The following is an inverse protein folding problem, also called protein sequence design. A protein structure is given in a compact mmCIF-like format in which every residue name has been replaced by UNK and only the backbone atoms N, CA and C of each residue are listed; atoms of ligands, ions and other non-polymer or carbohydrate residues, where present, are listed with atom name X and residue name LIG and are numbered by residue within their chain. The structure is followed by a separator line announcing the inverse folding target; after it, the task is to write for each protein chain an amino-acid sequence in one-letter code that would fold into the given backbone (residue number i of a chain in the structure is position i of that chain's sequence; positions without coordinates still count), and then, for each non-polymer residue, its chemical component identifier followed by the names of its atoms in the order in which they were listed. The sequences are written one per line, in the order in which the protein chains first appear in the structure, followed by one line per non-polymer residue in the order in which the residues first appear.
data_IF_496250425785
#
_entry.id   IF_496250425785
#
_cell.length_a   1.000
_cell.length_b   1.000
_cell.length_c   1.000
_cell.angle_alpha   90.00
_cell.angle_beta   90.00
_cell.angle_gamma   90.00
#
_symmetry.space_group_name_H-M   'P 1'
#
loop_
_entity.id
_entity.type
_entity.pdbx_description
1 polymer ?
#
# COMPACT_ATOMS: atom_id res chain seq x y z
N UNK A 1 10.47 -0.34 11.06
CA UNK A 1 11.31 0.43 11.23
C UNK A 1 10.66 1.98 11.67
N UNK A 2 11.42 2.70 12.98
CA UNK A 2 11.22 4.26 12.92
C UNK A 2 12.53 4.74 12.62
N UNK A 3 12.65 5.88 11.61
CA UNK A 3 13.87 6.81 11.45
C UNK A 3 14.09 7.84 11.91
N UNK A 4 12.81 8.62 11.86
CA UNK A 4 12.69 9.59 12.34
C UNK A 4 11.52 9.61 13.77
N UNK A 5 11.66 9.75 15.19
CA UNK A 5 11.13 9.46 16.38
C UNK A 5 9.77 10.29 16.26
N UNK A 6 10.43 11.30 15.23
CA UNK A 6 8.94 12.53 15.37
C UNK A 6 7.56 11.88 14.66
N UNK A 7 7.82 10.89 14.09
CA UNK A 7 6.59 9.98 13.73
C UNK A 7 5.99 9.34 14.62
N UNK A 8 6.40 9.02 15.99
CA UNK A 8 6.30 8.54 17.27
C UNK A 8 5.01 9.36 17.74
N UNK A 9 5.44 10.99 17.59
CA UNK A 9 4.73 12.03 18.29
C UNK A 9 4.12 12.88 17.55
N UNK A 10 3.67 12.65 16.03
CA UNK A 10 2.82 13.43 15.51
C UNK A 10 1.77 12.59 15.11
N UNK A 11 1.61 11.63 14.52
CA UNK A 11 1.31 10.71 14.12
C UNK A 11 -0.22 10.06 14.92
N UNK A 12 -0.45 10.00 15.92
CA UNK A 12 -1.67 10.39 16.63
C UNK A 12 -2.09 11.99 16.41
N UNK A 13 -1.49 13.10 16.11
CA UNK A 13 -1.89 13.90 15.97
C UNK A 13 -2.71 14.36 13.94
N UNK A 14 -2.03 13.16 13.45
CA UNK A 14 -2.86 13.44 12.10
C UNK A 14 -4.43 13.25 12.20
N UNK A 15 -4.73 14.23 11.22
CA UNK A 15 -6.40 13.93 10.57
C UNK A 15 -6.72 13.62 9.57
N UNK A 16 -5.90 13.99 8.81
CA UNK A 16 -5.91 13.11 6.96
C UNK A 16 -4.85 12.10 6.73
N UNK A 17 -5.38 11.30 6.29
CA UNK A 17 -4.85 10.07 5.61
C UNK A 17 -4.90 9.87 4.33
N UNK A 18 -3.71 9.99 3.55
CA UNK A 18 -3.28 10.04 2.41
C UNK A 18 -2.53 8.85 1.66
N UNK A 19 -3.09 8.04 1.10
CA UNK A 19 -2.60 6.74 0.08
C UNK A 19 -2.28 6.49 -0.96
N UNK A 20 -1.34 6.44 -1.29
CA UNK A 20 -0.54 5.80 -2.84
C UNK A 20 -1.50 4.67 -2.98
N UNK A 21 -1.98 4.41 -4.37
CA UNK A 21 -2.77 3.35 -4.64
C UNK A 21 -1.85 1.93 -4.94
N UNK A 22 -0.86 2.18 -5.57
CA UNK A 22 0.64 0.55 -5.98
C UNK A 22 1.14 0.57 -5.29
N UNK A 23 1.37 -0.82 -4.82
CA UNK A 23 2.15 -0.94 -3.69
C UNK A 23 1.81 -1.02 -2.10
N UNK A 24 0.91 0.30 -2.23
CA UNK A 24 -0.05 0.40 -0.51
C UNK A 24 -1.28 -0.23 -0.18
N UNK A 25 -2.41 0.38 -1.16
CA UNK A 25 -3.24 -0.09 -0.87
C UNK A 25 -3.54 -1.52 -1.52
N UNK A 26 -2.71 -1.56 -2.40
CA UNK A 26 -2.50 -3.10 -3.16
C UNK A 26 -1.43 -3.58 -2.94
N UNK A 27 -1.27 -5.13 -3.40
CA UNK A 27 0.08 -5.87 -3.83
C UNK A 27 1.40 -5.34 -4.46
N UNK A 28 0.51 -4.34 -5.56
CA UNK A 28 1.81 -3.73 -6.69
C UNK A 28 1.91 -4.83 -7.44
N UNK A 29 1.25 -5.74 -7.53
CA UNK A 29 1.46 -7.22 -8.68
C UNK A 29 0.11 -7.40 -9.40
N UNK A 30 0.33 -7.67 -10.82
CA UNK A 30 -0.54 -8.08 -11.76
C UNK A 30 -1.45 -9.17 -11.12
N UNK A 31 -2.50 -8.95 -11.34
CA UNK A 31 -3.23 -10.34 -11.02
C UNK A 31 -4.04 -10.73 -11.99
N UNK A 32 -4.21 -11.85 -12.46
CA UNK A 32 -5.45 -11.97 -13.73
C UNK A 32 -6.60 -11.94 -12.98
N UNK A 33 -7.34 -11.13 -13.77
CA UNK A 33 -8.66 -10.58 -13.00
C UNK A 33 -10.03 -11.36 -13.71
N UNK A 34 -10.25 -11.22 -15.37
CA UNK A 34 -11.29 -11.57 -15.98
C UNK A 34 -10.57 -12.15 -17.34
N UNK A 35 -11.25 -13.38 -17.63
CA UNK A 35 -10.55 -14.18 -18.75
C UNK A 35 -12.29 -14.53 -19.62
N UNK A 36 -11.84 -13.99 -21.21
CA UNK A 36 -13.22 -14.20 -21.81
C UNK A 36 -12.16 -15.07 -23.20
N UNK A 37 -12.92 -16.23 -23.37
CA UNK A 37 -12.81 -17.07 -24.46
C UNK A 37 -13.59 -16.73 -25.54
N UNK A 38 -13.30 -16.70 -26.65
CA UNK A 38 -13.43 -16.54 -27.75
C UNK A 38 -14.03 -17.80 -29.25
N UNK A 39 -13.20 -18.83 -28.76
CA UNK A 39 -13.14 -20.29 -29.74
C UNK A 39 -14.06 -21.46 -28.54
N UNK A 40 -14.05 -22.13 -29.52
CA UNK A 40 -14.80 -23.44 -28.66
C UNK A 40 -13.69 -24.37 -28.13
N UNK A 41 -13.07 -23.80 -27.43
CA UNK A 41 -12.13 -24.79 -26.40
C UNK A 41 -12.32 -24.40 -25.07
N UNK A 42 -11.04 -25.25 -24.13
CA UNK A 42 -11.39 -25.33 -22.89
C UNK A 42 -10.79 -24.24 -22.01
N UNK A 43 -11.12 -23.05 -21.68
CA UNK A 43 -10.56 -21.65 -20.64
C UNK A 43 -9.20 -22.47 -20.32
N UNK A 44 -9.24 -23.80 -19.28
CA UNK A 44 -7.82 -24.05 -19.35
C UNK A 44 -6.69 -24.99 -20.19
N UNK A 45 -7.17 -25.23 -21.22
CA UNK A 45 -6.40 -25.37 -22.23
C UNK A 45 -5.91 -24.38 -22.64
N UNK A 46 -6.94 -23.05 -22.81
CA UNK A 46 -6.08 -21.73 -23.22
C UNK A 46 -5.20 -21.26 -22.49
N UNK A 47 -5.48 -21.54 -21.28
CA UNK A 47 -4.20 -20.77 -20.04
C UNK A 47 -3.14 -21.76 -19.81
N UNK A 48 -3.48 -22.94 -19.97
CA UNK A 48 -1.90 -24.02 -20.15
C UNK A 48 -1.25 -23.01 -21.30
N UNK A 49 -1.75 -23.38 -22.43
CA UNK A 49 -0.96 -22.67 -23.45
C UNK A 49 -0.67 -21.13 -23.55
N UNK A 50 -1.49 -20.28 -22.98
CA UNK A 50 -0.47 -18.84 -22.42
C UNK A 50 0.14 -19.03 -21.42
N UNK A 51 0.36 -19.93 -19.99
CA UNK A 51 1.05 -19.91 -19.26
C UNK A 51 2.30 -20.86 -19.75
N UNK A 52 2.06 -21.41 -20.56
CA UNK A 52 3.48 -22.43 -21.39
C UNK A 52 4.38 -21.28 -21.57
N UNK A 53 4.14 -20.27 -22.76
CA UNK A 53 4.59 -19.82 -23.67
C UNK A 53 5.28 -18.69 -22.36
N UNK A 54 4.38 -18.06 -22.00
CA UNK A 54 4.90 -16.84 -20.49
C UNK A 54 5.51 -17.33 -19.76
N UNK A 55 6.16 -18.66 -19.33
CA UNK A 55 7.42 -19.27 -18.87
C UNK A 55 8.65 -18.73 -19.25
N UNK A 56 8.84 -18.04 -20.06
CA UNK A 56 10.22 -17.47 -20.81
C UNK A 56 10.29 -16.15 -20.78
N UNK A 57 9.05 -15.39 -20.89
CA UNK A 57 9.17 -14.10 -20.54
C UNK A 57 9.29 -13.44 -19.19
N UNK A 58 9.94 -12.18 -19.13
CA UNK A 58 10.67 -11.72 -18.10
C UNK A 58 9.37 -10.59 -17.85
N UNK A 59 8.33 -10.27 -18.31
CA UNK A 59 7.25 -9.16 -18.48
C UNK A 59 6.65 -9.16 -16.87
N UNK A 60 6.02 -8.57 -16.36
CA UNK A 60 5.14 -8.55 -15.16
C UNK A 60 4.19 -9.28 -15.60
N UNK A 61 3.42 -8.96 -16.38
CA UNK A 61 1.88 -10.22 -16.67
C UNK A 61 2.37 -11.51 -17.17
N UNK A 62 3.74 -11.88 -17.26
CA UNK A 62 4.26 -12.95 -17.42
C UNK A 62 3.59 -13.83 -15.96
N UNK A 63 4.01 -13.56 -14.94
CA UNK A 63 4.15 -13.99 -13.63
C UNK A 63 2.38 -13.85 -12.93
N UNK A 64 2.10 -13.21 -13.49
CA UNK A 64 0.00 -13.70 -13.00
C UNK A 64 -0.20 -14.52 -14.00
N UNK A 65 -0.09 -14.77 -14.98
CA UNK A 65 -0.32 -16.43 -15.86
C UNK A 65 -0.23 -17.02 -15.41
N UNK A 66 1.09 -17.46 -15.12
CA UNK A 66 1.94 -18.27 -14.63
C UNK A 66 0.89 -18.86 -12.92
N UNK A 67 1.14 -17.66 -11.95
CA UNK A 67 0.49 -17.53 -10.74
C UNK A 67 -0.91 -18.21 -10.58
N UNK A 68 -1.65 -17.59 -11.86
CA UNK A 68 -3.34 -18.42 -12.25
C UNK A 68 -2.91 -20.22 -12.94
N UNK A 69 -1.93 -20.23 -13.18
CA UNK A 69 -2.05 -21.50 -13.64
C UNK A 69 -1.92 -22.34 -12.77
N UNK A 70 -0.46 -22.01 -11.96
CA UNK A 70 -0.33 -22.78 -10.41
C UNK A 70 -1.12 -22.97 -9.50
N UNK A 71 -2.46 -21.93 -9.32
CA UNK A 71 -3.38 -21.96 -8.35
C UNK A 71 -4.60 -22.77 -8.82
N UNK A 72 -4.21 -23.39 -10.62
CA UNK A 72 -5.69 -24.05 -11.12
C UNK A 72 -4.88 -25.37 -11.51
N UNK A 73 -3.75 -25.76 -10.78
CA UNK A 73 -2.49 -26.86 -10.99
C UNK A 73 -2.53 -27.10 -12.51
N UNK A 74 -2.34 -26.62 -13.27
CA UNK A 74 -1.99 -26.75 -14.43
C UNK A 74 -0.66 -27.12 -14.94
N UNK A 75 -0.51 -28.55 -15.39
CA UNK A 75 0.71 -28.41 -15.95
C UNK A 75 1.16 -28.41 -17.12
N UNK A 76 2.10 -27.49 -17.05
CA UNK A 76 2.99 -26.66 -18.12
C UNK A 76 3.65 -27.71 -19.25
N UNK A 77 3.36 -27.12 -20.67
CA UNK A 77 3.96 -28.06 -21.22
C UNK A 77 5.15 -27.06 -22.30
N UNK A 78 6.31 -28.04 -23.02
CA UNK A 78 7.15 -27.27 -23.23
C UNK A 78 6.82 -26.29 -24.61
N UNK A 79 7.33 -25.54 -25.05
CA UNK A 79 7.31 -24.35 -25.96
C UNK A 79 8.58 -24.34 -27.00
N UNK A 80 8.08 -24.32 -28.13
CA UNK A 80 9.33 -24.76 -29.38
C UNK A 80 9.06 -22.83 -29.86
N UNK A 81 10.57 -22.95 -30.95
CA UNK A 81 10.66 -21.86 -31.56
C UNK A 81 10.22 -20.29 -31.25
N UNK A 82 10.30 -19.93 -29.68
CA UNK A 82 9.65 -18.49 -29.37
C UNK A 82 10.44 -17.69 -29.24
N UNK A 83 9.74 -16.54 -29.79
CA UNK A 83 10.09 -15.10 -29.84
C UNK A 83 9.48 -14.05 -29.35
N UNK A 84 10.08 -13.12 -29.03
CA UNK A 84 9.50 -12.04 -27.99
C UNK A 84 10.01 -10.72 -29.02
N UNK A 85 9.31 -10.43 -29.88
CA UNK A 85 9.91 -9.37 -30.59
C UNK A 85 9.26 -7.94 -30.04
N UNK A 86 10.37 -6.84 -29.76
CA UNK A 86 10.04 -5.92 -29.06
C UNK A 86 8.75 -4.89 -29.77
N UNK A 87 8.10 -5.12 -28.57
CA UNK A 87 6.42 -3.99 -28.69
C UNK A 87 5.52 -5.59 -29.62
N UNK A 88 5.46 -6.85 -30.34
CA UNK A 88 5.05 -7.50 -30.30
C UNK A 88 4.13 -8.26 -29.80
N UNK A 89 4.84 -8.28 -28.80
CA UNK A 89 4.40 -9.69 -27.54
C UNK A 89 5.13 -10.97 -28.01
N UNK A 90 4.59 -12.18 -27.67
CA UNK A 90 5.15 -13.79 -27.77
C UNK A 90 4.79 -14.29 -28.26
N UNK A 91 5.61 -15.26 -29.24
CA UNK A 91 4.74 -15.53 -30.02
C UNK A 91 6.39 -17.55 -30.12
N UNK A 92 5.22 -18.57 -29.66
CA UNK A 92 5.98 -19.94 -30.08
C UNK A 92 5.23 -21.20 -30.21
N UNK A 93 5.48 -22.29 -30.69
CA UNK A 93 4.80 -23.44 -30.88
C UNK A 93 4.68 -24.47 -29.82
N UNK A 94 3.47 -24.29 -28.99
CA UNK A 94 3.10 -25.02 -28.18
C UNK A 94 2.05 -26.41 -28.49
N UNK A 95 2.10 -27.50 -28.26
CA UNK A 95 1.42 -28.78 -28.22
C UNK A 95 0.75 -28.77 -29.61
N UNK A 96 1.81 -28.58 -30.49
CA UNK A 96 1.21 -28.51 -32.11
C UNK A 96 0.80 -27.09 -32.48
N UNK A 97 -0.18 -25.99 -32.11
CA UNK A 97 -0.59 -24.81 -32.45
C UNK A 97 0.62 -23.83 -31.90
N UNK A 98 0.34 -22.91 -32.96
CA UNK A 98 0.87 -21.89 -32.73
C UNK A 98 0.35 -20.78 -31.98
N UNK A 99 1.09 -20.40 -31.14
CA UNK A 99 0.09 -19.62 -29.76
C UNK A 99 1.23 -18.01 -29.88
N UNK A 100 0.47 -17.22 -29.79
CA UNK A 100 0.73 -15.58 -29.93
C UNK A 100 -0.10 -14.70 -28.54
N UNK A 101 0.37 -13.99 -27.84
CA UNK A 101 0.49 -13.52 -26.15
C UNK A 101 0.66 -11.65 -26.90
N UNK A 102 0.04 -10.93 -27.11
CA UNK A 102 0.03 -9.69 -27.74
C UNK A 102 -0.86 -8.60 -26.99
N UNK A 103 -0.46 -7.28 -27.57
CA UNK A 103 -2.12 -6.22 -27.03
C UNK A 103 -3.21 -5.86 -27.86
N UNK A 104 -4.45 -5.94 -27.83
CA UNK A 104 -5.24 -5.39 -28.69
C UNK A 104 -4.54 -4.65 -30.20
N UNK A 105 -4.05 -3.63 -29.86
CA UNK A 105 -3.68 -3.16 -31.00
C UNK A 105 -2.47 -3.52 -31.84
N UNK A 106 -2.43 -4.87 -31.50
CA UNK A 106 -1.05 -5.90 -32.76
C UNK A 106 -2.36 -6.70 -33.53
N UNK A 107 -3.76 -6.98 -33.76
CA UNK A 107 -4.53 -7.91 -33.33
C UNK A 107 -4.57 -7.45 -35.37
N UNK A 108 -4.60 -6.37 -35.66
CA UNK A 108 -4.96 -5.85 -37.13
C UNK A 108 -3.30 -6.11 -37.73
N UNK A 109 -2.44 -6.37 -37.18
CA UNK A 109 -1.05 -6.54 -37.72
C UNK A 109 -0.56 -7.73 -38.06
N UNK A 110 -1.64 -8.78 -37.05
CA UNK A 110 -1.43 -10.29 -37.50
C UNK A 110 -2.46 -10.57 -38.48
N UNK A 111 -3.49 -9.61 -38.98
CA UNK A 111 -4.60 -10.01 -39.94
C UNK A 111 -5.78 -10.84 -39.02
N UNK A 112 -5.70 -10.92 -37.78
CA UNK A 112 -6.73 -11.60 -36.59
C UNK A 112 -8.04 -10.41 -36.87
N UNK A 113 -9.26 -10.50 -37.59
CA UNK A 113 -10.07 -9.16 -37.63
C UNK A 113 -10.79 -9.47 -36.55
N UNK A 114 -11.08 -9.06 -35.33
CA UNK A 114 -11.91 -8.66 -34.72
C UNK A 114 -12.81 -7.75 -34.56
N UNK A 115 -14.46 -8.47 -34.45
CA UNK A 115 -15.70 -6.99 -34.08
C UNK A 115 -15.13 -6.04 -33.18
N UNK A 116 -14.85 -4.79 -32.99
CA UNK A 116 -14.40 -3.60 -32.01
C UNK A 116 -14.95 -3.81 -30.83
N UNK A 117 -16.38 -4.78 -31.07
CA UNK A 117 -17.28 -4.83 -29.60
C UNK A 117 -17.31 -6.15 -29.30
N UNK A 118 -16.45 -6.80 -29.49
CA UNK A 118 -16.07 -8.08 -28.79
C UNK A 118 -15.24 -7.85 -27.65
N UNK A 119 -13.88 -7.81 -27.80
CA UNK A 119 -13.44 -7.11 -26.26
C UNK A 119 -14.08 -6.38 -25.40
N UNK A 120 -13.85 -6.59 -24.25
CA UNK A 120 -14.24 -5.81 -22.88
C UNK A 120 -13.80 -4.42 -23.39
N UNK A 121 -14.20 -3.67 -22.94
CA UNK A 121 -13.89 -1.94 -22.43
C UNK A 121 -13.52 -1.91 -20.89
N UNK A 122 -12.99 -0.97 -20.72
CA UNK A 122 -12.19 -0.79 -19.48
C UNK A 122 -10.66 -0.93 -18.82
N UNK A 123 -10.26 -0.23 -17.45
CA UNK A 123 -8.99 -0.11 -17.63
C UNK A 123 -8.16 -1.11 -17.07
N UNK A 124 -7.39 -1.41 -16.96
CA UNK A 124 -6.02 -2.30 -16.28
C UNK A 124 -5.28 -2.58 -17.81
N UNK A 125 -4.43 -4.08 -16.86
CA UNK A 125 -3.30 -4.33 -18.21
C UNK A 125 -4.26 -5.75 -18.75
N UNK A 126 -4.03 -5.65 -20.12
CA UNK A 126 -4.87 -6.72 -20.81
C UNK A 126 -3.68 -7.22 -22.10
N UNK A 127 -3.89 -8.07 -22.27
CA UNK A 127 -3.76 -9.03 -23.20
C UNK A 127 -4.94 -9.98 -24.15
N UNK A 128 -4.23 -10.12 -25.42
CA UNK A 128 -4.86 -11.01 -26.25
C UNK A 128 -4.39 -12.20 -26.65
N UNK A 129 -4.75 -13.50 -26.70
CA UNK A 129 -4.65 -14.80 -26.79
C UNK A 129 -4.70 -15.22 -28.39
N UNK A 130 -3.76 -15.23 -29.54
CA UNK A 130 -4.20 -16.25 -30.90
C UNK A 130 -3.84 -16.90 -30.67
N UNK A 131 -4.46 -18.38 -31.22
CA UNK A 131 -4.13 -19.27 -31.22
C UNK A 131 -4.55 -19.75 -33.12
N UNK A 132 -3.06 -20.45 -33.43
CA UNK A 132 -3.80 -20.95 -35.41
C UNK A 132 -4.47 -19.30 -35.89
N UNK A 133 -4.09 -18.62 -35.36
CA UNK A 133 -4.46 -17.22 -36.47
C UNK A 133 -5.88 -16.58 -35.89
N UNK A 134 -6.78 -17.46 -34.67
CA UNK A 134 -7.87 -16.91 -34.71
C UNK A 134 -7.73 -16.34 -33.13
N UNK A 135 -8.32 -15.75 -32.76
CA UNK A 135 -8.25 -14.86 -31.49
C UNK A 135 -9.17 -15.96 -30.24
N UNK A 136 -8.20 -16.14 -29.52
CA UNK A 136 -8.44 -17.31 -28.68
C UNK A 136 -9.51 -16.81 -27.09
N UNK A 137 -8.64 -16.01 -26.58
CA UNK A 137 -9.09 -15.51 -25.70
C UNK A 137 -8.37 -13.85 -24.92
N UNK A 138 -9.13 -13.16 -24.10
CA UNK A 138 -8.71 -12.08 -24.00
C UNK A 138 -8.58 -12.04 -22.45
N UNK A 139 -7.22 -11.77 -21.62
CA UNK A 139 -6.85 -12.17 -20.11
C UNK A 139 -6.97 -10.13 -20.10
N UNK A 140 -7.58 -9.98 -18.65
CA UNK A 140 -7.29 -8.64 -17.87
C UNK A 140 -6.55 -8.81 -16.48
N UNK A 141 -5.84 -7.95 -16.21
CA UNK A 141 -5.25 -7.96 -15.20
C UNK A 141 -5.01 -6.77 -14.45
N UNK A 142 -5.50 -6.64 -12.81
CA UNK A 142 -5.71 -5.50 -11.93
C UNK A 142 -4.85 -6.01 -10.72
N UNK A 143 -4.38 -4.69 -10.31
CA UNK A 143 -3.46 -5.05 -9.39
C UNK A 143 -4.61 -5.06 -7.74
N UNK A 144 -4.34 -6.72 -7.28
CA UNK A 144 -4.86 -6.62 -6.05
C UNK A 144 -5.30 -5.80 -4.95
N UNK A 145 -6.39 -5.70 -4.38
CA UNK A 145 -6.57 -5.03 -2.98
C UNK A 145 -5.74 -6.02 -1.94
N UNK A 146 -4.79 -5.29 -0.81
CA UNK A 146 -4.91 -6.15 0.20
C UNK A 146 -5.73 -6.55 1.07
N UNK A 147 -5.81 -7.99 1.36
CA UNK A 147 -7.02 -8.51 2.36
C UNK A 147 -7.32 -7.79 2.85
N UNK A 148 -6.28 -7.31 3.77
CA UNK A 148 -6.83 -6.26 5.31
C UNK A 148 -7.61 -4.35 4.65
N UNK A 149 -6.81 -3.92 3.83
CA UNK A 149 -7.10 -2.73 3.16
C UNK A 149 -9.00 -2.19 3.75
N UNK A 150 -9.71 -3.09 2.95
CA UNK A 150 -10.97 -2.15 3.43
C UNK A 150 -11.18 -2.37 5.19
N UNK A 151 -10.81 -3.23 6.06
CA UNK A 151 -11.14 -3.34 7.33
C UNK A 151 -9.95 -2.18 7.86
N UNK A 152 -8.75 -2.28 7.28
CA UNK A 152 -7.96 -1.24 7.69
C UNK A 152 -8.58 -0.14 7.57
N UNK A 153 -9.34 0.81 6.20
CA UNK A 153 -9.63 1.86 6.31
C UNK A 153 -10.91 2.20 6.91
N UNK A 154 -12.13 1.26 6.67
CA UNK A 154 -13.10 1.60 8.21
C UNK A 154 -12.63 1.77 9.65
N UNK A 155 -11.54 1.65 9.79
CA UNK A 155 -11.04 1.50 11.42
C UNK A 155 -10.09 2.81 11.43
N UNK A 156 -9.66 3.54 10.93
CA UNK A 156 -9.12 4.26 10.61
C UNK A 156 -9.72 5.47 11.32
N UNK A 157 -11.11 5.85 11.00
CA UNK A 157 -12.11 7.37 11.42
C UNK A 157 -12.20 6.67 13.03
N UNK A 158 -13.47 5.54 13.21
CA UNK A 158 -13.91 5.01 14.53
C UNK A 158 -13.02 4.76 15.61
N UNK A 159 -11.60 4.72 15.15
CA UNK A 159 -10.40 3.81 16.07
C UNK A 159 -9.42 4.99 16.16
N UNK A 160 -9.01 5.88 14.81
CA UNK A 160 -8.07 6.56 14.59
C UNK A 160 -7.83 7.92 14.57
N UNK A 161 -9.49 9.03 14.36
CA UNK A 161 -9.90 9.47 14.12
C UNK A 161 -9.41 10.20 13.33
N UNK A 162 -9.14 9.55 12.23
CA UNK A 162 -8.64 10.29 11.02
C UNK A 162 -9.95 10.37 10.08
N UNK A 163 -10.64 12.26 9.94
CA UNK A 163 -11.55 12.98 9.67
C UNK A 163 -11.38 12.53 7.79
N UNK A 164 -10.66 12.80 7.14
CA UNK A 164 -10.37 12.92 5.84
C UNK A 164 -9.64 11.73 5.34
N UNK A 165 -9.76 10.73 4.57
CA UNK A 165 -9.27 9.58 3.90
C UNK A 165 -8.76 9.74 2.31
N UNK A 166 -8.15 9.75 1.35
CA UNK A 166 -7.99 10.01 0.05
C UNK A 166 -7.23 8.96 -0.27
N UNK A 167 -7.20 8.98 -1.64
CA UNK A 167 -6.25 7.92 -2.57
C UNK A 167 -5.77 9.37 -3.98
N UNK A 168 -4.40 9.05 -3.94
CA UNK A 168 -3.84 10.19 -4.76
C UNK A 168 -2.81 9.09 -5.21
N UNK A 169 -2.94 8.77 -6.84
CA UNK A 169 -2.34 7.80 -7.62
C UNK A 169 -2.17 8.46 -8.76
N UNK A 170 -0.97 8.13 -9.60
CA UNK A 170 -0.44 8.26 -10.56
C UNK A 170 -1.51 7.29 -11.97
N UNK A 171 -2.07 6.59 -11.75
CA UNK A 171 -2.52 5.39 -12.06
C UNK A 171 -4.23 5.86 -12.84
N UNK A 172 -4.57 5.31 -13.82
CA UNK A 172 -5.79 5.84 -14.61
C UNK A 172 -7.14 5.89 -13.45
N UNK A 173 -8.16 6.71 -13.42
CA UNK A 173 -9.24 7.40 -12.97
C UNK A 173 -9.83 5.88 -12.82
N UNK A 174 -10.48 5.41 -13.51
CA UNK A 174 -11.01 3.95 -13.62
C UNK A 174 -10.35 3.07 -12.93
N UNK A 175 -8.45 2.94 -13.02
CA UNK A 175 -8.34 1.76 -11.75
C UNK A 175 -8.16 2.49 -10.39
N UNK A 176 -7.94 3.68 -9.77
CA UNK A 176 -8.19 4.33 -8.70
C UNK A 176 -9.62 4.31 -8.12
N UNK A 177 -10.77 4.69 -9.02
CA UNK A 177 -12.01 4.58 -8.60
C UNK A 177 -12.61 3.48 -8.46
N UNK A 178 -12.27 1.92 -8.81
CA UNK A 178 -12.28 0.54 -8.98
C UNK A 178 -11.87 0.33 -7.35
N UNK A 179 -10.29 0.78 -7.16
CA UNK A 179 -10.02 0.46 -5.43
C UNK A 179 -10.84 1.11 -4.40
N UNK A 180 -10.87 2.51 -4.95
CA UNK A 180 -11.50 3.67 -4.12
C UNK A 180 -13.31 2.85 -3.38
N UNK A 181 -13.97 2.62 -4.48
CA UNK A 181 -14.94 2.29 -4.58
C UNK A 181 -15.54 0.56 -3.23
N UNK A 182 -14.73 -0.15 -3.64
CA UNK A 182 -14.33 -0.72 -2.57
C UNK A 182 -13.92 -1.06 -1.21
N UNK A 183 -13.34 0.07 -0.92
CA UNK A 183 -13.04 0.30 0.49
C UNK A 183 -13.94 1.90 1.26
N UNK A 184 -14.18 2.12 0.51
CA UNK A 184 -15.67 3.30 1.22
C UNK A 184 -14.52 4.60 0.81
N UNK A 185 -14.07 4.79 0.29
CA UNK A 185 -13.11 6.28 0.07
C UNK A 185 -13.33 7.17 -0.80
N UNK A 186 -13.95 8.28 -0.29
CA UNK A 186 -14.97 9.58 -1.62
C UNK A 186 -14.10 10.05 -1.88
N UNK A 187 -12.69 10.41 -1.71
CA UNK A 187 -12.06 11.66 -2.16
C UNK A 187 -10.43 10.95 -2.95
N UNK A 188 -10.47 10.76 -4.33
CA UNK A 188 -9.91 10.12 -5.48
C UNK A 188 -9.43 11.71 -5.80
N UNK A 189 -7.85 11.25 -6.20
CA UNK A 189 -7.11 12.17 -7.48
C UNK A 189 -6.23 10.82 -8.13
N UNK A 190 -6.80 11.06 -9.25
CA UNK A 190 -6.01 9.42 -10.04
C UNK A 190 -4.99 10.57 -11.36
N UNK A 191 -4.87 9.83 -12.37
CA UNK A 191 -3.64 10.47 -13.44
C UNK A 191 -2.93 11.95 -13.10
N UNK A 192 -2.50 11.48 -11.01
CA UNK A 192 -1.41 12.42 -10.84
C UNK A 192 -0.13 12.72 -11.49
N UNK A 193 0.73 13.73 -12.00
CA UNK A 193 1.94 13.52 -11.75
C UNK A 193 2.55 13.52 -10.40
N UNK A 194 3.99 13.15 -10.57
CA UNK A 194 4.22 13.30 -9.25
C UNK A 194 4.77 14.40 -8.32
N UNK A 195 4.60 16.10 -9.27
CA UNK A 195 4.66 16.78 -9.00
C UNK A 195 3.51 17.45 -8.57
N UNK A 196 2.17 17.02 -9.08
CA UNK A 196 0.71 16.74 -8.72
C UNK A 196 0.50 16.17 -7.08
N UNK A 197 0.86 15.07 -7.00
CA UNK A 197 0.97 14.69 -5.86
C UNK A 197 1.52 15.17 -4.89
N UNK A 198 2.95 15.98 -4.62
CA UNK A 198 3.50 16.64 -3.23
C UNK A 198 2.46 18.00 -3.49
N UNK A 199 1.75 18.92 -4.38
CA UNK A 199 0.96 19.81 -4.42
C UNK A 199 -0.35 19.52 -3.41
N UNK A 200 -0.94 18.64 -3.66
CA UNK A 200 -2.21 18.00 -2.95
C UNK A 200 -1.66 17.65 -1.47
N UNK A 201 -0.51 16.81 -1.04
CA UNK A 201 -0.41 16.83 0.60
C UNK A 201 0.30 17.85 0.70
N UNK A 202 0.83 18.94 0.38
CA UNK A 202 1.54 20.23 0.51
C UNK A 202 0.14 21.16 1.31
N UNK A 203 -0.81 21.23 0.24
CA UNK A 203 -2.23 21.56 0.56
C UNK A 203 -3.03 20.96 1.87
N UNK A 204 -2.67 19.93 1.72
CA UNK A 204 -3.65 19.28 2.89
C UNK A 204 -2.98 19.60 4.32
N UNK A 205 -1.91 19.64 4.01
CA UNK A 205 -0.93 18.99 5.17
C UNK A 205 -1.09 20.47 5.87
N UNK A 206 -1.44 21.82 5.10
CA UNK A 206 -1.91 23.33 5.45
C UNK A 206 -3.24 23.13 6.11
N UNK A 207 -3.84 22.16 6.04
CA UNK A 207 -5.47 22.42 6.70
C UNK A 207 -5.74 21.45 8.04
N UNK A 208 -4.55 20.69 8.04
CA UNK A 208 -4.50 19.48 9.16
C UNK A 208 -3.70 18.22 9.11
N UNK A 209 -2.76 18.04 10.03
CA UNK A 209 -1.84 16.97 10.29
C UNK A 209 -2.18 15.46 8.75
N UNK A 210 -1.37 15.62 8.31
CA UNK A 210 -1.71 14.47 7.17
C UNK A 210 -0.17 13.33 7.28
N UNK A 211 -1.02 12.02 7.18
CA UNK A 211 -0.22 10.61 7.17
C UNK A 211 0.13 10.42 5.77
N UNK A 212 0.92 9.98 5.41
CA UNK A 212 0.67 9.82 3.69
C UNK A 212 1.76 8.09 3.53
N UNK A 213 0.76 7.54 3.14
CA UNK A 213 1.73 5.91 2.99
C UNK A 213 1.55 5.85 1.48
N UNK A 214 2.70 5.40 1.27
CA UNK A 214 3.26 5.08 0.06
C UNK A 214 4.62 4.06 -0.37
N UNK A 215 4.42 3.38 -0.94
CA UNK A 215 5.75 2.76 -1.90
C UNK A 215 7.24 3.34 -1.56
N UNK A 216 7.67 4.42 -1.42
CA UNK A 216 8.68 5.29 -1.61
C UNK A 216 9.64 5.58 -2.93
N UNK A 217 8.87 4.54 -4.21
CA UNK A 217 9.93 4.59 -5.10
C UNK A 217 9.07 5.63 -5.85
N UNK A 218 8.22 6.02 -6.09
CA UNK A 218 7.64 6.95 -6.81
C UNK A 218 7.02 7.98 -5.95
N UNK A 219 7.13 7.64 -4.64
CA UNK A 219 6.39 9.07 -3.71
C UNK A 219 7.01 9.71 -2.88
N UNK A 220 8.33 9.46 -2.84
CA UNK A 220 9.69 9.96 -2.07
C UNK A 220 9.23 11.20 -1.46
N UNK A 221 9.52 12.00 -2.83
CA UNK A 221 8.82 13.73 -2.40
C UNK A 221 7.51 13.99 -1.92
N UNK A 222 6.51 12.99 -2.07
CA UNK A 222 5.28 13.12 -1.15
C UNK A 222 5.27 12.80 -0.25
N UNK A 223 6.03 11.83 0.47
CA UNK A 223 6.21 11.25 1.85
C UNK A 223 7.26 12.21 2.62
N UNK A 224 8.03 12.66 1.77
CA UNK A 224 8.85 14.20 2.70
C UNK A 224 8.26 15.45 3.37
N UNK A 225 6.96 15.67 2.29
CA UNK A 225 6.19 17.10 2.61
C UNK A 225 4.92 16.91 3.97
N UNK A 226 4.76 15.53 3.54
CA UNK A 226 3.71 15.37 4.86
C UNK A 226 4.17 15.21 5.86
N UNK A 227 2.88 15.21 6.94
CA UNK A 227 3.43 15.67 8.62
C UNK A 227 4.11 14.27 9.12
N UNK A 228 3.51 13.04 8.62
CA UNK A 228 4.31 12.08 8.74
C UNK A 228 4.35 10.95 7.48
N UNK A 229 5.50 10.40 6.73
CA UNK A 229 5.43 9.95 5.98
C UNK A 229 5.63 8.49 6.47
N UNK A 230 5.04 7.18 6.15
CA UNK A 230 5.14 6.10 6.08
C UNK A 230 5.54 5.16 5.06
N UNK A 231 6.52 4.54 4.45
CA UNK A 231 6.56 3.84 3.42
C UNK A 231 6.79 2.52 3.42
N UNK A 232 5.94 1.07 2.10
CA UNK A 232 6.15 0.13 2.42
C UNK A 232 7.52 -0.29 2.18
N UNK A 233 8.43 -1.32 2.16
CA UNK A 233 9.29 -1.97 1.70
C UNK A 233 10.41 -2.37 2.46
N UNK A 234 10.65 -3.76 1.88
CA UNK A 234 12.12 -3.87 2.50
C UNK A 234 13.75 -3.80 1.61
N UNK A 235 13.45 -3.22 0.93
CA UNK A 235 14.78 -3.26 -0.73
C UNK A 235 15.04 -1.97 -1.41
N UNK A 236 14.48 -1.06 -0.78
CA UNK A 236 15.38 0.56 -1.45
C UNK A 236 15.95 1.68 -0.75
N UNK A 237 16.95 1.74 -0.64
CA UNK A 237 17.85 2.56 -0.09
C UNK A 237 16.63 4.06 0.05
N UNK A 238 16.31 4.72 -0.94
CA UNK A 238 15.49 5.75 -1.35
C UNK A 238 14.45 5.74 -1.00
N UNK A 239 13.35 4.65 -1.31
CA UNK A 239 12.63 4.20 -0.08
C UNK A 239 12.60 4.79 1.29
N UNK A 240 13.97 4.21 2.00
CA UNK A 240 14.00 4.08 3.29
C UNK A 240 14.70 5.28 4.00
N UNK A 241 15.09 6.43 2.89
CA UNK A 241 15.62 8.03 3.32
C UNK A 241 14.10 8.94 3.11
N UNK A 242 13.45 8.34 2.65
CA UNK A 242 12.68 9.70 2.21
C UNK A 242 11.12 9.76 3.33
N UNK A 243 11.14 8.46 4.06
CA UNK A 243 10.36 8.26 4.92
C UNK A 243 10.89 8.31 6.81
N UNK A 244 9.47 8.95 7.24
CA UNK A 244 9.96 8.66 8.72
C UNK A 244 9.48 7.23 9.55
N UNK A 245 8.85 6.91 9.02
CA UNK A 245 8.90 5.01 9.41
C UNK A 245 8.60 4.72 8.54
N UNK A 246 9.03 3.36 7.99
CA UNK A 246 9.25 2.26 7.01
C UNK A 246 8.56 0.66 7.53
N UNK A 247 7.28 0.45 6.88
CA UNK A 247 6.46 -0.76 7.34
C UNK A 247 7.41 -2.07 6.50
N UNK A 248 8.26 -2.94 6.92
CA UNK A 248 9.42 -4.11 6.43
C UNK A 248 8.05 -5.00 6.55
N UNK A 249 7.17 -5.24 6.80
CA UNK A 249 6.10 -6.36 6.10
C UNK A 249 5.10 -5.82 4.78
N UNK A 250 4.74 -6.49 4.28
CA UNK A 250 3.53 -6.15 2.96
C UNK A 250 2.09 -6.63 3.47
N UNK A 251 2.51 -5.83 4.83
CA UNK A 251 0.83 -5.51 5.30
C UNK A 251 0.21 -4.23 6.01
N UNK A 252 -0.20 -3.92 5.89
CA UNK A 252 -1.26 -3.14 7.04
C UNK A 252 -1.86 -2.79 8.28
N UNK A 253 -1.23 -4.46 8.48
CA UNK A 253 -1.92 -4.30 10.42
C UNK A 253 -0.53 -3.71 10.95
N UNK A 254 0.64 -3.65 10.28
CA UNK A 254 1.63 -2.89 10.88
C UNK A 254 1.54 -1.70 10.71
N UNK A 255 1.18 -1.13 10.33
CA UNK A 255 0.64 0.20 10.04
C UNK A 255 -0.40 0.57 11.06
N UNK A 256 -1.51 -0.25 11.08
CA UNK A 256 -2.66 -0.23 12.72
C UNK A 256 -1.58 -0.03 13.76
N UNK A 257 -0.78 -1.19 13.84
CA UNK A 257 0.10 -1.57 15.15
C UNK A 257 1.04 0.06 15.65
N UNK A 258 1.31 0.94 14.24
CA UNK A 258 2.12 1.81 14.29
C UNK A 258 1.21 2.70 15.22
N UNK A 259 -0.34 3.13 14.70
CA UNK A 259 -1.19 4.13 14.97
C UNK A 259 -1.26 3.97 16.42
N UNK A 260 -1.63 2.50 17.12
CA UNK A 260 -1.60 1.92 17.91
C UNK A 260 -0.24 2.41 19.17
N UNK A 261 1.06 2.24 18.77
CA UNK A 261 1.96 2.75 19.75
C UNK A 261 2.25 4.03 19.77
N UNK A 262 2.12 4.88 18.71
CA UNK A 262 2.60 5.89 18.58
C UNK A 262 1.58 6.71 19.30
N UNK A 263 0.01 6.58 19.48
CA UNK A 263 -1.32 7.04 20.49
C UNK A 263 -0.51 6.53 22.33
N UNK A 264 -0.48 5.69 22.04
CA UNK A 264 0.43 4.78 24.02
C UNK A 264 1.53 5.79 23.86
N UNK A 265 2.46 6.04 23.08
CA UNK A 265 3.49 6.52 23.57
C UNK A 265 3.36 7.89 23.84
N UNK A 266 2.70 8.69 23.06
CA UNK A 266 2.12 10.14 23.39
C UNK A 266 1.59 10.40 24.71
N UNK A 267 0.28 10.03 25.07
CA UNK A 267 0.39 9.22 26.49
C UNK A 267 0.60 9.36 27.21
N UNK A 268 1.79 8.47 27.38
CA UNK A 268 2.39 8.51 28.52
C UNK A 268 3.53 9.28 28.54
N UNK A 269 3.91 10.01 27.41
CA UNK A 269 4.89 11.03 27.68
C UNK A 269 3.62 12.39 28.04
N UNK A 270 2.76 12.86 27.90
CA UNK A 270 2.08 13.72 27.79
C UNK A 270 1.33 13.73 29.45
N UNK A 271 1.31 12.58 30.36
CA UNK A 271 1.44 11.77 31.41
C UNK A 271 2.38 12.28 32.47
N UNK A 272 3.62 12.04 32.04
CA UNK A 272 5.15 12.22 32.81
C UNK A 272 5.17 13.77 32.65
N UNK A 273 5.20 14.28 31.47
CA UNK A 273 5.39 15.77 31.31
C UNK A 273 4.36 16.43 32.03
N UNK A 274 3.41 16.10 31.92
CA UNK A 274 2.03 17.33 32.57
C UNK A 274 2.28 16.83 34.23
N UNK A 275 2.17 15.53 34.67
CA UNK A 275 2.31 15.29 35.75
C UNK A 275 3.62 15.75 36.46
N UNK A 276 4.89 15.83 36.07
CA UNK A 276 5.65 16.46 36.48
C UNK A 276 5.84 18.00 36.56
N UNK A 277 5.45 18.51 35.76
CA UNK A 277 4.40 20.22 35.90
C UNK A 277 4.04 20.27 36.56
N UNK A 278 3.02 19.63 36.94
CA UNK A 278 2.45 19.76 37.65
C UNK A 278 2.53 19.95 39.57
N UNK A 279 3.44 18.72 39.74
CA UNK A 279 4.04 18.32 41.09
C UNK A 279 4.80 18.97 41.32
N UNK A 280 5.63 19.78 40.10
CA UNK A 280 6.65 20.64 40.37
C UNK A 280 6.28 22.31 40.97
N UNK A 281 5.31 22.03 39.97
CA UNK A 281 4.30 23.83 40.68
C UNK A 281 4.07 24.00 41.51
N UNK A 282 3.58 22.54 42.15
CA UNK A 282 2.55 22.41 43.86
C UNK A 282 3.85 22.79 44.60
N UNK A 283 5.20 22.10 44.67
CA UNK A 283 6.49 22.08 45.13
C UNK A 283 7.03 23.33 45.38
N UNK A 284 7.10 24.29 44.39
CA UNK A 284 7.13 25.93 44.50
C UNK A 284 6.50 26.31 45.11
N UNK A 285 4.89 26.18 44.88
CA UNK A 285 4.12 26.80 45.84
C UNK A 285 4.37 26.93 47.40
N UNK A 286 5.00 25.55 47.88
CA UNK A 286 5.26 25.22 49.49
C UNK A 286 6.49 25.79 49.85
N UNK A 287 7.31 25.46 48.99
CA UNK A 287 8.72 26.63 49.01
C UNK A 287 8.36 27.98 49.42
N UNK A 288 7.66 28.54 48.35
CA UNK A 288 7.39 29.97 48.35
C UNK A 288 6.79 30.65 49.39
N UNK A 289 6.05 29.66 50.02
CA UNK A 289 4.94 29.75 51.44
C UNK A 289 6.26 29.38 52.47
N UNK A 290 7.89 29.04 52.01
CA UNK A 290 8.17 28.75 53.65
C UNK A 290 7.78 27.16 54.47
N UNK A 291 7.50 26.24 53.62
CA UNK A 291 7.01 25.04 54.04
C UNK A 291 8.37 24.18 53.55
N UNK A 292 8.94 24.20 52.54
CA UNK A 292 10.03 23.82 51.72
C UNK A 292 11.15 23.88 51.44
N UNK A 293 11.84 23.38 53.00
CA UNK A 293 13.07 23.73 52.49
C UNK A 293 14.23 23.34 51.65
N UNK A 294 15.01 23.90 50.88
CA UNK A 294 15.74 23.86 49.76
C UNK A 294 16.13 22.49 49.88
N UNK A 295 16.47 21.86 50.94
CA UNK A 295 17.43 20.33 50.54
C UNK A 295 16.48 19.31 50.30
N UNK A 296 15.26 19.61 51.06
CA UNK A 296 13.95 18.43 50.95
C UNK A 296 13.54 19.14 49.62
N UNK A 297 13.37 20.34 49.27
CA UNK A 297 12.77 20.60 47.68
C UNK A 297 13.57 19.84 46.57
N UNK A 298 14.55 19.99 46.79
CA UNK A 298 15.79 19.18 46.06
C UNK A 298 15.35 17.07 45.90
N UNK A 299 15.74 16.92 46.86
CA UNK A 299 14.92 15.29 47.42
C UNK A 299 13.85 15.24 46.67
N UNK A 300 12.98 16.22 46.53
CA UNK A 300 11.28 16.17 45.88
C UNK A 300 11.67 16.13 44.78
N UNK A 301 11.96 16.71 44.13
CA UNK A 301 12.42 16.65 42.28
C UNK A 301 13.09 15.66 42.01
N UNK A 302 14.29 15.13 42.48
CA UNK A 302 14.35 13.70 41.97
C UNK A 302 13.82 12.66 42.35
N UNK A 303 12.62 12.69 43.10
CA UNK A 303 11.41 11.73 43.59
C UNK A 303 10.47 11.85 42.33
N UNK A 304 9.98 13.22 42.22
CA UNK A 304 9.60 13.70 40.71
C UNK A 304 9.98 12.99 39.06
N UNK A 305 10.82 13.31 39.32
CA UNK A 305 11.73 12.87 37.69
C UNK A 305 12.09 11.32 37.91
N UNK A 306 12.16 10.15 39.21
CA UNK A 306 12.10 9.28 39.42
C UNK A 306 10.78 8.32 38.94
N UNK A 307 9.40 9.23 39.06
CA UNK A 307 7.91 8.59 38.61
C UNK A 307 8.22 9.09 37.61
N UNK A 308 8.15 9.95 36.73
CA UNK A 308 8.23 10.38 35.44
C UNK A 308 9.03 9.30 34.36
N UNK A 309 10.16 9.08 35.02
CA UNK A 309 11.09 7.74 34.69
C UNK A 309 10.66 6.60 34.57
N UNK A 310 9.96 5.81 35.68
CA UNK A 310 8.82 4.56 35.97
C UNK A 310 7.48 4.90 34.90
N UNK A 311 6.94 5.90 34.96
CA UNK A 311 5.41 6.02 33.98
C UNK A 311 6.41 5.83 32.75
N UNK A 312 7.13 6.34 32.25
CA UNK A 312 7.84 6.11 30.64
C UNK A 312 8.28 4.98 30.65
N UNK A 313 8.56 4.09 31.42
CA UNK A 313 9.35 2.72 31.51
C UNK A 313 8.05 1.78 30.80
N UNK A 314 6.30 2.39 30.94
CA UNK A 314 6.20 1.52 30.71
C UNK A 314 5.90 1.39 29.06
N UNK A 315 6.05 2.11 28.57
CA UNK A 315 6.00 2.18 27.32
C UNK A 315 7.00 0.88 26.24
N UNK A 316 8.06 0.40 26.98
CA UNK A 316 8.76 -1.13 26.92
C UNK A 316 8.17 -2.14 27.07
N UNK A 317 6.76 -2.50 27.74
CA UNK A 317 5.96 -3.44 28.06
C UNK A 317 5.08 -3.55 26.68
N UNK A 318 4.81 -4.47 26.11
CA UNK A 318 4.25 -4.56 25.15
C UNK A 318 2.69 -4.42 25.67
N UNK A 319 1.93 -3.55 24.71
CA UNK A 319 0.27 -4.06 25.19
C UNK A 319 -0.02 -4.96 24.77
N UNK A 320 -1.43 -5.11 25.31
CA UNK A 320 -2.42 -6.43 25.58
C UNK A 320 -2.93 -6.43 24.08
N UNK A 321 -3.14 -5.41 23.18
CA UNK A 321 -4.11 -5.17 22.23
C UNK A 321 -3.05 -4.16 20.94
N UNK A 322 -2.73 -4.53 20.07
CA UNK A 322 -1.98 -3.64 19.39
C UNK A 322 -2.82 -3.93 17.81
N UNK A 323 -3.72 -4.39 17.28
CA UNK A 323 -4.94 -4.18 16.21
C UNK A 323 -5.82 -4.79 17.10
N UNK A 324 -6.97 -3.92 15.99
CA UNK A 324 -8.40 -3.49 16.35
C UNK A 324 -9.23 -3.99 15.76
N UNK A 325 -8.13 -4.21 14.49
CA UNK A 325 -9.37 -4.78 12.61
C UNK A 325 -9.51 -6.11 12.89
N UNK A 326 -10.62 -6.79 12.43
CA UNK A 326 -10.68 -8.27 12.06
C UNK A 326 -10.00 -8.21 11.35
N UNK A 327 -9.14 -9.33 11.16
CA UNK A 327 -8.27 -9.80 10.28
C UNK A 327 -9.29 -11.11 9.59
N UNK A 328 -9.41 -10.99 8.07
CA UNK A 328 -10.14 -11.67 7.38
C UNK A 328 -9.20 -12.58 6.39
N UNK A 329 -9.50 -14.06 7.47
CA UNK A 329 -8.64 -15.25 6.94
C UNK A 329 -8.99 -15.38 5.52
#
# INVERSE_FOLDING_TARGET
MIKNPIVLEQLDQCRTMIFDKTGTLTYGKPVLTDQKVFISRDPKEILKLAASIERYSKHPLASAILAKASEENISLIEAQRIAEPKGEGLRGDIGGSQVILTSRKHLDRLGVKVPKDLLPQGAGLECVIVIDGELAAYYRFRDMPRKESGSFINHLHPKHLFEKIMIVSGDREEEVRYIAERMGISEVYANKSPEEKVQIVVEETKKARTAYLGDGINDAPALMVASVGIAFGRNSDVTAEAAGAVVMDDSLVKVEELLHISRRMRRIGLQSALGGIALSVIGMIFAASGFLPPVAGAISQEIIDVLAILNSLRTAWRPPRLIDMPLQE
#
